data_IF_356875374068
#
_entry.id   IF_356875374068
#
_cell.length_a   1.000
_cell.length_b   1.000
_cell.length_c   1.000
_cell.angle_alpha   90.00
_cell.angle_beta   90.00
_cell.angle_gamma   90.00
#
_symmetry.space_group_name_H-M   'P 1'
#
loop_
_entity.id
_entity.type
_entity.pdbx_description
1 polymer ?
#
# COMPACT_ATOMS: atom_id res chain seq x y z
N UNK A 1 -12.29 9.96 5.24
CA UNK A 1 -13.26 9.36 5.86
C UNK A 1 -12.04 8.98 6.87
N UNK A 2 -12.00 9.48 8.21
CA UNK A 2 -11.34 9.09 8.71
C UNK A 2 -11.20 7.83 9.82
N UNK A 3 -10.78 6.79 9.82
CA UNK A 3 -10.82 5.35 10.67
C UNK A 3 -10.59 5.90 12.19
N UNK A 4 -11.38 5.89 13.09
CA UNK A 4 -11.08 6.44 14.17
C UNK A 4 -9.49 6.04 14.84
N UNK A 5 -8.75 6.73 15.61
CA UNK A 5 -7.77 6.16 16.13
C UNK A 5 -7.07 5.08 17.41
N UNK A 6 -8.80 4.35 17.69
CA UNK A 6 -8.56 4.16 18.52
C UNK A 6 -8.38 2.69 18.37
N UNK A 7 -8.32 2.09 17.12
CA UNK A 7 -8.40 0.49 17.28
C UNK A 7 -6.76 0.07 16.52
N UNK A 8 -5.87 1.35 16.39
CA UNK A 8 -4.76 0.94 15.51
C UNK A 8 -3.80 0.64 16.83
N UNK A 9 -3.73 0.83 17.97
CA UNK A 9 -2.75 0.50 18.87
C UNK A 9 -3.14 -0.93 19.73
N UNK A 10 -3.80 -1.50 19.35
CA UNK A 10 -4.14 -2.76 20.24
C UNK A 10 -2.99 -4.01 18.82
N UNK A 11 -2.37 -3.33 18.12
CA UNK A 11 -1.70 -4.74 17.16
C UNK A 11 -2.42 -5.53 16.35
N UNK A 12 -3.29 -5.42 15.80
CA UNK A 12 -4.41 -6.42 15.14
C UNK A 12 -3.40 -5.62 13.56
N UNK A 13 -3.23 -4.72 13.35
CA UNK A 13 -2.60 -4.51 11.78
C UNK A 13 -1.44 -5.13 11.70
N UNK A 14 -0.74 -5.85 12.72
CA UNK A 14 0.63 -6.91 12.16
C UNK A 14 -0.13 -7.97 12.85
N UNK A 15 -1.06 -8.34 13.19
CA UNK A 15 -1.73 -9.67 13.18
C UNK A 15 -2.68 -10.05 12.14
N UNK A 16 -2.92 -8.83 11.59
CA UNK A 16 -3.49 -9.17 9.84
C UNK A 16 -2.49 -9.64 9.19
N UNK A 17 -1.56 -8.55 8.62
CA UNK A 17 -0.07 -9.40 8.73
C UNK A 17 0.28 -10.69 8.51
N UNK A 18 0.15 -11.17 9.25
CA UNK A 18 0.74 -12.44 10.18
C UNK A 18 0.06 -13.57 9.72
N UNK A 19 -1.59 -13.37 9.80
CA UNK A 19 -2.88 -13.91 9.47
C UNK A 19 -2.62 -14.39 7.67
N UNK A 20 -2.55 -13.51 7.30
CA UNK A 20 -2.44 -13.27 5.81
C UNK A 20 -1.26 -14.04 5.46
N UNK A 21 -0.43 -13.78 5.84
CA UNK A 21 0.82 -14.28 5.00
C UNK A 21 0.90 -15.94 6.02
N UNK A 22 0.60 -16.17 6.78
CA UNK A 22 0.70 -17.67 6.89
C UNK A 22 -0.07 -18.48 6.36
N UNK A 23 -1.90 -17.61 5.99
CA UNK A 23 -2.44 -18.49 5.49
C UNK A 23 -2.63 -18.43 3.52
N UNK A 24 -1.66 -17.44 3.28
CA UNK A 24 -0.85 -17.65 1.68
C UNK A 24 0.51 -17.12 1.55
N UNK A 25 1.35 -17.70 2.19
CA UNK A 25 2.28 -17.59 2.42
C UNK A 25 3.32 -17.43 0.76
N UNK A 26 2.66 -17.81 -0.13
CA UNK A 26 2.88 -18.13 -1.76
C UNK A 26 1.85 -16.64 -2.55
N UNK A 27 1.23 -16.02 -1.98
CA UNK A 27 0.77 -15.01 -2.52
C UNK A 27 1.18 -13.35 -2.24
N UNK A 28 1.90 -12.70 -3.11
CA UNK A 28 2.25 -11.22 -2.67
C UNK A 28 1.63 -10.41 -1.98
N UNK A 29 1.89 -9.92 -0.69
CA UNK A 29 1.19 -8.89 0.00
C UNK A 29 1.77 -7.60 -0.76
N UNK A 30 0.59 -6.51 -1.59
CA UNK A 30 0.87 -5.43 -2.32
C UNK A 30 0.24 -4.48 -1.61
N UNK A 31 0.73 -3.37 -1.39
CA UNK A 31 0.10 -2.13 -0.49
C UNK A 31 0.28 -0.89 -1.28
N UNK A 32 0.27 0.17 -1.62
CA UNK A 32 0.19 1.25 -1.37
C UNK A 32 0.56 2.49 -0.41
N UNK A 33 1.35 2.98 -0.23
CA UNK A 33 2.32 4.07 0.83
C UNK A 33 2.15 5.64 0.56
N UNK A 34 1.66 6.15 0.92
CA UNK A 34 2.14 7.96 0.60
C UNK A 34 3.49 8.26 0.90
N UNK A 35 4.16 8.70 0.25
CA UNK A 35 5.98 9.04 0.13
C UNK A 35 6.28 10.24 1.19
N UNK A 36 7.12 9.50 1.56
CA UNK A 36 7.91 10.45 2.86
C UNK A 36 7.97 11.91 2.54
N UNK A 37 7.20 12.63 2.79
CA UNK A 37 7.28 14.35 2.56
C UNK A 37 7.34 14.73 3.68
N UNK A 38 8.49 15.55 4.17
CA UNK A 38 8.89 15.85 5.84
C UNK A 38 7.88 17.53 5.28
N UNK A 39 7.37 18.18 4.29
CA UNK A 39 6.56 19.04 4.40
C UNK A 39 5.05 19.23 4.78
N UNK A 40 4.38 17.39 4.61
CA UNK A 40 3.17 17.25 4.81
C UNK A 40 3.45 17.39 6.27
N UNK A 41 1.91 17.86 6.23
CA UNK A 41 1.45 18.32 7.74
C UNK A 41 0.83 16.67 7.94
N UNK A 42 0.80 15.79 7.65
CA UNK A 42 0.78 13.72 8.60
C UNK A 42 1.76 13.14 7.85
N UNK A 43 3.60 14.23 8.02
CA UNK A 43 4.49 13.56 7.74
C UNK A 43 4.93 12.31 8.63
N UNK A 44 4.79 12.81 9.83
CA UNK A 44 5.06 11.88 11.54
C UNK A 44 3.93 10.85 11.16
N UNK A 45 2.64 10.59 10.53
CA UNK A 45 1.88 9.53 10.40
C UNK A 45 2.98 8.53 9.24
N UNK A 46 2.84 9.74 7.73
CA UNK A 46 3.62 8.65 6.58
C UNK A 46 5.08 7.76 7.51
N UNK A 47 6.13 8.49 8.05
CA UNK A 47 7.02 7.82 8.60
C UNK A 47 6.49 6.61 9.93
N UNK A 48 5.99 6.76 10.57
CA UNK A 48 5.53 5.63 11.26
C UNK A 48 4.92 4.60 10.65
N UNK A 49 3.92 4.61 8.94
CA UNK A 49 3.34 3.65 8.45
C UNK A 49 4.80 3.02 7.52
N UNK A 50 5.63 3.57 7.46
CA UNK A 50 7.02 2.98 6.27
C UNK A 50 7.49 2.12 7.43
N UNK A 51 7.66 2.65 8.49
CA UNK A 51 8.91 2.03 9.71
C UNK A 51 7.90 0.70 10.38
N UNK A 52 6.89 0.66 10.26
CA UNK A 52 5.29 -0.24 10.54
C UNK A 52 5.84 -1.25 9.31
N UNK A 53 5.48 -1.34 8.15
CA UNK A 53 5.54 -1.62 6.83
C UNK A 53 7.28 -2.69 7.53
N UNK A 54 7.93 -1.92 7.37
CA UNK A 54 9.32 -2.54 7.37
C UNK A 54 9.80 -3.10 8.05
N UNK A 55 9.35 -3.08 9.33
CA UNK A 55 9.40 -3.92 10.73
C UNK A 55 8.07 -5.18 10.04
N UNK A 56 7.51 -5.15 9.30
CA UNK A 56 6.64 -6.32 9.15
C UNK A 56 7.27 -7.40 8.12
N UNK A 57 8.42 -7.11 7.43
CA UNK A 57 8.89 -7.34 6.09
C UNK A 57 8.89 -7.03 5.12
N UNK A 58 7.93 -5.98 4.77
CA UNK A 58 7.80 -5.42 3.22
C UNK A 58 9.11 -4.25 3.36
N UNK A 59 9.51 -4.43 1.81
CA UNK A 59 10.34 -3.54 1.12
C UNK A 59 10.10 -2.18 -0.03
N UNK A 60 10.46 -1.43 -0.44
CA UNK A 60 10.22 -0.84 -1.69
C UNK A 60 10.36 -1.43 -2.74
N UNK A 61 9.09 -2.04 -3.52
CA UNK A 61 9.19 -2.66 -4.97
C UNK A 61 9.49 -1.60 -5.88
N UNK A 62 10.13 -0.18 -5.40
CA UNK A 62 10.88 0.71 -6.90
C UNK A 62 9.90 1.05 -7.23
N UNK A 63 8.29 0.12 -7.62
CA UNK A 63 7.09 0.59 -8.65
C UNK A 63 6.29 2.01 -8.33
N UNK A 64 5.63 2.24 -8.21
CA UNK A 64 4.97 3.84 -8.30
C UNK A 64 3.67 3.88 -9.37
N UNK A 65 2.31 4.28 -8.31
CA UNK A 65 1.20 4.65 -9.12
C UNK A 65 0.44 6.14 -8.19
N UNK A 66 -0.03 6.59 -9.36
CA UNK A 66 -0.65 8.07 -9.23
C UNK A 66 -1.91 7.59 -9.35
N UNK A 67 -2.61 8.41 -8.61
CA UNK A 67 -4.13 8.52 -8.59
C UNK A 67 -4.30 9.95 -8.49
N UNK A 68 -5.21 10.35 -8.88
CA UNK A 68 -5.55 11.78 -8.86
C UNK A 68 -4.37 12.76 -8.87
N UNK A 69 -3.06 12.53 -9.16
CA UNK A 69 -2.06 13.61 -9.27
C UNK A 69 -1.46 13.39 -8.26
N UNK A 70 -1.74 12.06 -7.18
CA UNK A 70 -1.02 11.87 -5.85
C UNK A 70 -0.53 10.66 -6.26
N UNK A 71 1.27 10.46 -5.82
CA UNK A 71 1.94 9.65 -6.19
C UNK A 71 2.43 8.93 -4.75
N UNK A 72 1.81 7.55 -5.00
CA UNK A 72 2.03 6.38 -3.94
C UNK A 72 3.25 5.29 -4.11
N UNK A 73 4.20 4.87 -2.97
CA UNK A 73 4.87 4.32 -3.30
C UNK A 73 4.41 2.50 -3.05
N UNK A 74 4.55 1.77 -4.08
CA UNK A 74 3.89 0.40 -3.44
C UNK A 74 5.06 -0.50 -3.10
N UNK A 75 4.70 -1.07 -1.32
CA UNK A 75 5.57 -1.76 -0.91
C UNK A 75 4.98 -3.29 -0.95
N UNK A 76 5.66 -4.19 -0.76
CA UNK A 76 5.01 -5.51 -0.87
C UNK A 76 6.61 -6.45 -0.28
N UNK A 77 5.94 -7.73 0.38
CA UNK A 77 6.84 -8.72 1.10
C UNK A 77 7.66 -9.72 0.20
N UNK A 78 7.02 -9.54 -0.83
CA UNK A 78 8.27 -10.85 -1.43
C UNK A 78 7.99 -9.76 -3.26
N UNK A 79 8.49 -10.54 -3.98
CA UNK A 79 8.30 -10.07 -5.61
C UNK A 79 7.00 -10.84 -6.44
N UNK A 80 6.52 -9.40 -7.34
CA UNK A 80 5.47 -9.97 -7.84
C UNK A 80 5.28 -9.65 -9.17
N UNK A 81 4.02 -9.83 -10.28
CA UNK A 81 4.41 -9.55 -11.54
C UNK A 81 3.47 -8.08 -11.54
N UNK A 82 4.17 -6.92 -11.73
CA UNK A 82 3.42 -5.63 -11.96
C UNK A 82 1.96 -5.69 -12.65
N UNK A 83 2.12 -6.66 -14.10
CA UNK A 83 0.79 -6.97 -15.04
C UNK A 83 -0.35 -7.48 -13.55
N UNK A 84 -0.12 -8.24 -12.71
CA UNK A 84 -0.87 -8.84 -12.09
C UNK A 84 -1.64 -7.82 -10.98
N UNK A 85 -0.67 -6.99 -10.43
CA UNK A 85 -0.95 -5.77 -9.91
C UNK A 85 -1.88 -4.96 -10.80
N UNK A 86 -2.03 -4.67 -11.96
CA UNK A 86 -2.66 -3.47 -12.90
C UNK A 86 -3.80 -4.36 -13.21
N UNK A 87 -3.63 -5.44 -13.10
CA UNK A 87 -5.17 -6.26 -13.12
C UNK A 87 -6.16 -5.73 -11.97
N UNK A 88 -5.05 -6.35 -10.83
CA UNK A 88 -6.62 -6.37 -9.87
C UNK A 88 -6.71 -4.95 -9.23
N UNK A 89 -5.69 -3.34 -9.82
CA UNK A 89 -6.49 -2.73 -9.71
C UNK A 89 -7.37 -2.10 -10.53
N UNK A 90 -7.57 -2.63 -12.17
CA UNK A 90 -8.26 -2.14 -13.00
C UNK A 90 -10.07 -3.26 -12.32
N UNK A 91 -9.68 -4.41 -11.88
CA UNK A 91 -10.36 -5.21 -11.17
C UNK A 91 -11.69 -4.68 -10.40
N UNK A 92 -10.80 -3.61 -9.15
CA UNK A 92 -11.03 -2.95 -8.18
C UNK A 92 -11.36 -1.51 -8.17
N UNK A 93 -11.11 -1.51 -9.00
CA UNK A 93 -11.71 0.10 -9.72
C UNK A 93 -12.74 0.11 -10.54
N UNK A 94 -13.25 -1.15 -11.17
CA UNK A 94 -13.99 -0.90 -11.99
C UNK A 94 -14.92 -0.39 -12.09
N UNK A 95 -15.53 -0.20 -10.83
CA UNK A 95 -17.30 0.30 -10.53
C UNK A 95 -17.18 1.85 -11.02
N UNK A 96 -15.86 2.12 -10.33
CA UNK A 96 -15.83 3.76 -10.26
C UNK A 96 -14.83 4.36 -11.16
N UNK A 97 -14.64 3.69 -12.52
CA UNK A 97 -13.81 3.77 -13.59
C UNK A 97 -13.68 5.38 -14.62
N UNK A 98 -14.94 6.12 -13.89
CA UNK A 98 -15.08 7.42 -14.82
C UNK A 98 -14.22 8.56 -13.90
N UNK A 99 -13.64 8.57 -12.58
CA UNK A 99 -13.05 9.34 -11.64
C UNK A 99 -11.77 9.41 -11.49
N UNK A 100 -10.88 7.58 -11.53
CA UNK A 100 -9.60 7.87 -11.34
C UNK A 100 -8.63 7.65 -12.29
N UNK A 101 -7.77 9.03 -12.14
CA UNK A 101 -6.91 8.28 -13.40
C UNK A 101 -5.56 7.55 -12.97
N UNK A 102 -5.37 6.58 -13.26
CA UNK A 102 -4.74 5.76 -12.97
C UNK A 102 -3.17 5.52 -13.46
N UNK A 103 -2.47 6.18 -13.08
CA UNK A 103 -1.22 5.88 -14.07
C UNK A 103 -0.04 5.10 -13.17
N UNK A 104 1.00 4.24 -13.86
CA UNK A 104 1.96 3.51 -13.40
C UNK A 104 3.15 3.69 -13.62
N UNK A 105 4.36 3.97 -13.02
CA UNK A 105 5.63 5.02 -13.40
C UNK A 105 6.50 4.23 -14.52
N UNK A 106 5.96 2.85 -14.39
CA UNK A 106 7.00 1.74 -15.32
C UNK A 106 6.07 1.02 -16.32
N UNK A 107 4.90 2.08 -17.02
CA UNK A 107 4.40 1.09 -18.36
C UNK A 107 4.17 2.34 -19.11
#
# INVERSE_FOLDING_TARGET
RLIPIYIHKQGYGGQILNWLNAKRPEVPIVLDVEPLNDQATNAKQRRRRMAFYHNHGFYDSRHRVTEDGLTYAILTNQDFELAQLVAAYRWFFRPFNHRHQLKFDQL
#
